data_IF_998862708069
#
_entry.id   IF_998862708069
#
_cell.length_a   1.000
_cell.length_b   1.000
_cell.length_c   1.000
_cell.angle_alpha   90.00
_cell.angle_beta   90.00
_cell.angle_gamma   90.00
#
_symmetry.space_group_name_H-M   'P 1'
#
loop_
_entity.id
_entity.type
_entity.pdbx_description
1 polymer ?
#
# COMPACT_ATOMS: atom_id res chain seq x y z
N UNK A 1 22.79 2.27 -15.95
CA UNK A 1 22.09 3.17 -14.83
C UNK A 1 20.74 3.38 -14.79
N UNK A 2 20.42 3.35 -15.89
CA UNK A 2 18.56 3.33 -16.01
C UNK A 2 18.15 2.18 -15.17
N UNK A 3 18.47 1.10 -14.64
CA UNK A 3 17.73 0.56 -13.68
C UNK A 3 18.26 0.92 -11.83
N UNK A 4 19.17 1.77 -12.05
CA UNK A 4 19.27 2.41 -10.32
C UNK A 4 18.23 3.57 -10.30
N UNK A 5 18.00 4.06 -11.79
CA UNK A 5 17.08 5.29 -11.63
C UNK A 5 15.80 4.56 -11.04
N UNK A 6 15.20 3.46 -11.88
CA UNK A 6 14.27 2.62 -11.57
C UNK A 6 13.91 2.34 -9.97
N UNK A 7 14.98 1.84 -8.93
CA UNK A 7 15.44 1.29 -7.79
C UNK A 7 14.76 2.52 -6.82
N UNK A 8 15.80 3.22 -6.89
CA UNK A 8 16.10 4.90 -6.50
C UNK A 8 14.46 5.59 -6.45
N UNK A 9 13.71 5.36 -7.57
CA UNK A 9 12.53 6.29 -7.83
C UNK A 9 11.45 5.36 -6.55
N UNK A 10 11.41 4.04 -7.11
CA UNK A 10 10.49 3.48 -6.62
C UNK A 10 10.62 2.98 -4.75
N UNK A 11 12.19 2.60 -4.12
CA UNK A 11 12.19 2.73 -3.01
C UNK A 11 11.31 3.73 -1.90
N UNK A 12 11.72 4.73 -2.06
CA UNK A 12 10.76 5.80 -1.48
C UNK A 12 9.53 5.62 -1.10
N UNK A 13 8.81 5.01 -2.58
CA UNK A 13 7.31 4.77 -2.25
C UNK A 13 7.00 3.31 -1.15
N UNK A 14 8.15 2.45 -1.81
CA UNK A 14 7.83 1.23 -1.22
C UNK A 14 8.53 1.42 0.70
N UNK A 15 8.93 2.54 0.70
CA UNK A 15 9.23 2.62 2.14
C UNK A 15 8.14 3.53 3.38
N UNK A 16 7.69 4.30 2.32
CA UNK A 16 6.22 5.07 2.57
C UNK A 16 5.22 4.28 3.05
N UNK A 17 5.25 3.21 2.24
CA UNK A 17 3.99 1.76 2.39
C UNK A 17 4.35 1.43 3.99
N UNK A 18 5.85 1.41 3.77
CA UNK A 18 5.87 0.22 5.07
C UNK A 18 5.75 1.12 6.44
N UNK A 19 6.54 1.94 6.59
CA UNK A 19 6.54 3.05 7.47
C UNK A 19 5.13 3.33 8.00
N UNK A 20 4.33 3.69 6.90
CA UNK A 20 2.47 3.69 7.20
C UNK A 20 1.82 3.07 8.14
N UNK A 21 2.88 1.49 7.42
CA UNK A 21 1.68 0.39 7.64
C UNK A 21 2.42 -0.36 9.21
N UNK A 22 3.49 0.49 9.30
CA UNK A 22 4.12 -0.35 11.36
C UNK A 22 3.50 0.80 12.03
N UNK A 23 3.61 2.17 11.44
CA UNK A 23 2.40 3.40 12.42
C UNK A 23 1.10 3.57 12.49
N UNK A 24 0.84 2.26 11.54
CA UNK A 24 -0.71 1.83 11.91
C UNK A 24 -0.90 0.82 12.52
N UNK A 25 0.12 -0.57 12.52
CA UNK A 25 -0.40 -1.02 13.51
C UNK A 25 0.14 -0.54 15.17
N UNK A 26 0.97 -0.05 15.33
CA UNK A 26 1.47 0.26 16.64
C UNK A 26 0.44 1.41 16.97
N UNK A 27 -0.82 2.18 16.17
CA UNK A 27 -1.27 2.68 16.61
C UNK A 27 -2.49 2.18 16.86
N UNK A 28 -2.76 0.58 16.90
CA UNK A 28 -4.14 -0.20 16.98
C UNK A 28 -5.09 -0.03 16.09
N UNK A 29 -4.35 0.48 14.71
CA UNK A 29 -6.13 1.20 13.88
C UNK A 29 -5.93 -0.25 13.11
N UNK A 30 -4.92 -1.19 13.04
CA UNK A 30 -4.88 -2.36 12.50
C UNK A 30 -4.41 -3.41 13.01
N UNK A 31 -5.57 -5.01 12.94
CA UNK A 31 -4.97 -5.89 13.36
C UNK A 31 -4.24 -6.81 12.96
N UNK A 32 -3.59 -7.97 13.65
CA UNK A 32 -2.42 -8.60 13.54
C UNK A 32 -2.36 -9.23 12.42
N UNK A 33 -3.43 -10.15 11.84
CA UNK A 33 -3.58 -10.42 10.69
C UNK A 33 -3.51 -9.87 9.43
N UNK A 34 -3.79 -8.84 9.29
CA UNK A 34 -3.85 -7.87 8.00
C UNK A 34 -2.76 -7.02 8.06
N UNK A 35 -1.75 -6.40 8.97
CA UNK A 35 -0.79 -6.18 9.28
C UNK A 35 0.45 -7.10 8.46
N UNK A 36 0.22 -8.55 8.54
CA UNK A 36 0.94 -9.78 7.86
C UNK A 36 0.77 -9.36 6.64
N UNK A 37 -0.46 -9.57 5.86
CA UNK A 37 -0.89 -9.21 4.88
C UNK A 37 -0.45 -7.88 4.17
N UNK A 38 -0.31 -7.09 4.33
CA UNK A 38 0.18 -5.41 3.99
C UNK A 38 1.33 -5.93 4.12
N UNK A 39 1.99 -6.14 4.97
CA UNK A 39 3.77 -6.90 4.90
C UNK A 39 3.84 -7.55 4.20
N UNK A 40 3.32 -8.52 3.92
CA UNK A 40 3.99 -9.55 2.94
C UNK A 40 3.92 -9.58 1.46
N UNK A 41 2.68 -8.20 1.14
CA UNK A 41 2.55 -7.33 0.05
C UNK A 41 3.42 -6.79 -0.66
N UNK A 42 4.00 -5.70 0.86
CA UNK A 42 4.58 -4.46 0.18
C UNK A 42 6.51 -5.80 0.56
N UNK A 43 6.51 -6.56 0.98
CA UNK A 43 7.74 -7.56 0.56
C UNK A 43 7.79 -8.04 -0.48
N UNK A 44 6.89 -8.33 -1.12
CA UNK A 44 7.12 -9.31 -2.17
C UNK A 44 6.91 -8.06 -3.20
N UNK A 45 6.64 -6.99 -3.20
CA UNK A 45 6.61 -5.34 -4.46
C UNK A 45 8.40 -5.65 -4.37
N UNK A 46 8.96 -5.13 -3.42
CA UNK A 46 10.13 -5.12 -3.50
C UNK A 46 11.29 -5.95 -3.76
N UNK A 47 10.73 -7.20 -3.81
CA UNK A 47 11.56 -8.81 -4.30
C UNK A 47 11.15 -8.78 -5.90
N UNK A 48 10.15 -7.98 -6.38
CA UNK A 48 9.57 -8.28 -7.32
C UNK A 48 10.42 -6.79 -8.25
N UNK A 49 10.21 -5.48 -7.53
CA UNK A 49 11.51 -4.85 -7.68
C UNK A 49 12.73 -5.03 -8.33
N UNK A 50 13.44 -5.35 -6.92
CA UNK A 50 14.70 -5.60 -6.76
C UNK A 50 15.27 -6.98 -8.15
N UNK A 51 14.14 -7.91 -8.23
CA UNK A 51 14.37 -9.11 -8.65
C UNK A 51 14.04 -9.15 -10.21
N UNK A 52 12.97 -8.30 -10.75
CA UNK A 52 12.85 -8.59 -12.46
C UNK A 52 14.40 -8.63 -13.30
N UNK A 53 14.77 -7.57 -13.06
CA UNK A 53 15.92 -7.24 -13.65
C UNK A 53 16.99 -8.27 -13.60
N UNK A 54 17.61 -8.58 -12.52
CA UNK A 54 18.93 -9.45 -12.87
C UNK A 54 17.93 -11.02 -13.45
N UNK A 55 16.92 -11.20 -13.03
CA UNK A 55 16.42 -12.28 -13.32
C UNK A 55 15.98 -12.21 -14.83
N UNK A 56 15.74 -11.16 -15.56
CA UNK A 56 15.59 -10.95 -16.84
C UNK A 56 16.98 -11.36 -17.35
N UNK A 57 17.62 -10.46 -17.14
CA UNK A 57 19.21 -10.40 -17.75
C UNK A 57 19.82 -11.93 -17.53
N UNK A 58 19.94 -12.36 -15.90
CA UNK A 58 20.13 -14.12 -16.17
C UNK A 58 19.40 -15.12 -17.56
N UNK A 59 18.44 -14.94 -17.46
CA UNK A 59 17.27 -15.70 -18.34
C UNK A 59 17.92 -15.54 -19.77
N UNK A 60 18.50 -13.45 -20.24
CA UNK A 60 19.11 -13.39 -20.97
C UNK A 60 20.70 -13.91 -21.71
N UNK A 61 21.28 -14.64 -20.60
CA UNK A 61 22.44 -14.46 -20.61
C UNK A 61 23.62 -13.74 -20.84
N UNK A 62 23.10 -12.32 -20.42
CA UNK A 62 23.46 -11.00 -20.29
C UNK A 62 24.06 -11.11 -18.29
N UNK A 63 25.00 -9.83 -18.31
CA UNK A 63 25.43 -9.18 -16.96
C UNK A 63 24.24 -9.46 -16.27
N UNK A 64 24.63 -9.47 -15.22
CA UNK A 64 22.69 -9.23 -14.56
C UNK A 64 22.33 -7.62 -13.82
N UNK A 65 23.46 -6.64 -14.20
CA UNK A 65 23.45 -5.20 -14.26
C UNK A 65 23.27 -4.19 -15.50
N UNK A 66 23.58 -4.95 -16.61
CA UNK A 66 23.42 -4.44 -17.73
C UNK A 66 21.89 -3.94 -18.10
N UNK A 67 21.70 -2.34 -18.22
CA UNK A 67 20.55 -1.85 -18.47
C UNK A 67 20.29 -1.31 -19.90
N UNK A 68 21.04 -1.88 -20.50
CA UNK A 68 21.19 -1.32 -22.57
C UNK A 68 19.83 -1.59 -22.88
N UNK A 69 18.93 -2.29 -22.77
CA UNK A 69 17.41 -3.25 -22.79
C UNK A 69 16.42 -2.30 -21.88
N UNK A 70 16.91 -1.80 -21.21
CA UNK A 70 15.26 -1.05 -20.08
C UNK A 70 15.05 0.09 -20.47
N UNK A 71 13.83 0.06 -21.59
CA UNK A 71 13.25 0.95 -21.57
C UNK A 71 12.84 2.12 -20.50
N UNK A 72 12.33 3.00 -20.76
CA UNK A 72 11.97 4.39 -20.12
C UNK A 72 10.53 4.04 -19.60
N UNK A 73 9.88 3.65 -20.68
CA UNK A 73 8.91 3.17 -20.33
C UNK A 73 8.23 2.16 -19.72
N UNK A 74 9.38 0.84 -19.35
CA UNK A 74 9.13 -0.29 -18.25
C UNK A 74 9.40 0.57 -16.91
N UNK A 75 10.17 1.78 -16.53
CA UNK A 75 10.56 1.95 -15.98
C UNK A 75 9.31 3.38 -15.39
N UNK A 76 8.85 3.95 -16.60
CA UNK A 76 7.25 4.75 -15.85
C UNK A 76 6.43 3.86 -15.79
N UNK A 77 5.86 2.61 -16.21
CA UNK A 77 4.75 1.71 -15.91
C UNK A 77 5.13 0.76 -14.99
N UNK A 78 6.28 0.67 -14.50
CA UNK A 78 6.16 -0.32 -13.16
C UNK A 78 6.12 1.06 -11.96
N UNK A 79 6.73 2.10 -12.46
CA UNK A 79 6.51 3.53 -11.10
C UNK A 79 5.03 3.62 -10.98
N UNK A 80 4.27 3.27 -11.89
CA UNK A 80 2.55 3.93 -12.08
C UNK A 80 1.99 2.79 -11.36
N UNK A 81 2.38 0.75 -11.85
CA UNK A 81 1.83 0.74 -10.99
C UNK A 81 2.31 0.07 -9.44
N UNK A 82 3.12 0.79 -9.01
CA UNK A 82 3.99 1.04 -7.13
C UNK A 82 2.38 1.69 -6.70
N UNK A 83 2.62 2.72 -7.52
CA UNK A 83 1.71 4.02 -7.04
C UNK A 83 0.46 3.86 -7.05
N UNK A 84 -0.14 3.32 -8.02
CA UNK A 84 -1.53 2.77 -7.84
C UNK A 84 -1.63 1.85 -6.84
N UNK A 85 -1.36 0.81 -6.54
CA UNK A 85 -1.20 -0.06 -5.57
C UNK A 85 -0.97 0.77 -4.03
N UNK A 86 -0.35 1.88 -3.82
CA UNK A 86 0.17 2.03 -3.02
C UNK A 86 -1.37 3.02 -2.49
N UNK A 87 -1.88 4.04 -3.35
CA UNK A 87 -3.24 4.63 -3.69
C UNK A 87 -4.61 3.79 -3.52
N UNK A 88 -4.45 2.91 -3.65
CA UNK A 88 -5.48 1.75 -3.26
C UNK A 88 -5.86 0.97 -1.88
N UNK A 89 -4.24 0.80 -1.62
CA UNK A 89 -3.92 0.22 0.04
C UNK A 89 -4.68 1.51 0.90
N UNK A 90 -4.36 2.82 0.77
CA UNK A 90 -4.02 3.55 1.48
C UNK A 90 -6.14 3.99 1.18
N UNK A 91 -6.48 4.23 0.26
CA UNK A 91 -8.26 4.42 0.17
C UNK A 91 -8.76 3.28 1.07
N UNK A 92 -8.54 1.86 0.87
CA UNK A 92 -9.08 1.13 1.73
C UNK A 92 -8.69 1.47 3.02
N UNK A 93 -7.90 1.54 3.45
CA UNK A 93 -7.60 1.84 5.02
C UNK A 93 -8.49 2.93 5.35
N UNK A 94 -8.64 3.59 4.33
CA UNK A 94 -9.55 5.56 5.10
C UNK A 94 -10.94 4.84 4.68
N UNK A 95 -11.29 4.20 3.46
CA UNK A 95 -12.52 3.63 3.49
C UNK A 95 -13.18 3.24 4.97
N UNK A 96 -12.45 2.01 5.13
CA UNK A 96 -13.49 1.21 6.22
C UNK A 96 -12.86 2.28 7.91
N UNK A 97 -12.22 3.24 7.75
CA UNK A 97 -11.84 4.02 8.78
C UNK A 97 -13.71 4.98 8.78
N UNK A 98 -14.05 5.59 7.62
CA UNK A 98 -15.26 6.39 7.22
C UNK A 98 -16.21 5.35 7.29
N UNK A 99 -16.57 4.02 7.40
CA UNK A 99 -17.05 3.34 7.82
C UNK A 99 -17.81 3.05 9.19
N UNK A 100 -16.66 3.03 9.81
CA UNK A 100 -16.57 2.59 11.58
C UNK A 100 -16.83 3.81 12.14
N UNK A 101 -16.72 5.26 11.64
CA UNK A 101 -16.96 6.50 12.20
C UNK A 101 -18.95 6.71 11.69
N UNK A 102 -19.21 6.44 10.26
CA UNK A 102 -20.17 6.36 10.21
C UNK A 102 -21.28 5.47 11.16
N UNK A 103 -20.59 3.98 11.48
CA UNK A 103 -21.57 3.40 11.78
C UNK A 103 -21.99 3.93 13.70
N UNK A 104 -21.25 4.57 13.74
CA UNK A 104 -21.05 5.04 15.65
C UNK A 104 -21.35 6.15 15.62
N UNK A 105 -21.59 6.91 14.12
CA UNK A 105 -22.80 8.47 14.36
C UNK A 105 -24.09 7.69 14.26
N UNK A 106 -24.12 6.58 13.46
CA UNK A 106 -25.61 6.07 12.99
C UNK A 106 -26.35 5.63 14.46
N UNK A 107 -25.45 4.69 15.09
CA UNK A 107 -25.54 4.17 16.50
C UNK A 107 -25.50 5.64 17.29
N UNK A 108 -25.50 6.55 17.68
CA UNK A 108 -25.32 7.54 18.58
C UNK A 108 -26.40 8.53 17.96
N UNK A 109 -27.41 9.06 17.17
CA UNK A 109 -28.38 9.07 16.31
C UNK A 109 -29.58 8.47 16.89
N UNK A 110 -29.18 7.08 16.85
CA UNK A 110 -30.33 6.58 17.15
C UNK A 110 -31.08 6.51 18.58
N UNK A 111 -30.07 6.20 19.35
CA UNK A 111 -29.76 6.59 20.73
C UNK A 111 -30.46 7.88 20.87
N UNK A 112 -29.96 8.92 20.57
CA UNK A 112 -30.39 10.10 20.54
C UNK A 112 -32.12 10.13 20.90
N UNK A 113 -32.40 10.03 19.22
CA UNK A 113 -33.61 9.57 18.42
C UNK A 113 -34.78 9.06 19.82
N UNK A 114 -34.21 7.93 20.51
CA UNK A 114 -34.60 7.23 21.25
C UNK A 114 -35.01 7.61 22.68
N UNK A 115 -33.91 8.28 23.22
CA UNK A 115 -33.82 8.98 24.70
C UNK A 115 -35.34 10.66 24.61
N UNK A 116 -35.38 11.37 23.22
CA UNK A 116 -36.17 12.21 23.10
C UNK A 116 -37.60 11.58 22.85
N UNK A 117 -37.61 10.29 22.43
CA UNK A 117 -39.27 9.98 22.20
C UNK A 117 -39.44 9.11 23.55
N UNK A 118 -38.76 8.70 24.27
CA UNK A 118 -38.97 8.36 25.57
C UNK A 118 -39.40 9.43 26.73
N UNK A 119 -38.93 10.38 26.50
CA UNK A 119 -38.50 11.65 27.73
C UNK A 119 -40.15 12.72 27.01
N UNK A 120 -40.80 11.39 25.86
CA UNK A 120 -42.49 12.76 25.64
C UNK A 120 -43.65 11.86 26.39
N UNK A 121 -43.17 11.31 27.27
CA UNK A 121 -44.37 10.82 27.83
C UNK A 121 -44.37 11.24 29.32
#
# INVERSE_FOLDING_TARGET
>A
MRYIVLVLLNLPIILLGLTNIVTQYKLGKISKKRFRHQLILWVVLLVVLIGSFPVYNYLMGRPPLDSTDLSVFDIVQTTAIVILIYITNTQRQKMEQNERTLRDLHQELSITLSKMRDGKK
#
